data_IF_210268146183
#
_entry.id   IF_210268146183
#
_cell.length_a   1.000
_cell.length_b   1.000
_cell.length_c   1.000
_cell.angle_alpha   90.00
_cell.angle_beta   90.00
_cell.angle_gamma   90.00
#
_symmetry.space_group_name_H-M   'P 1'
#
loop_
_entity.id
_entity.type
_entity.pdbx_description
1 polymer ?
#
# COMPACT_ATOMS: atom_id res chain seq x y z
N UNK A 1 14.24 -11.18 6.49
CA UNK A 1 14.48 -9.61 6.34
C UNK A 1 13.58 -9.29 4.96
N UNK A 2 12.51 -8.59 4.97
CA UNK A 2 11.96 -8.74 3.83
C UNK A 2 12.24 -7.33 2.65
N UNK A 3 12.89 -7.25 2.36
CA UNK A 3 13.73 -6.57 0.84
C UNK A 3 13.07 -6.29 0.14
N UNK A 4 12.21 -4.68 -0.24
CA UNK A 4 11.72 -4.34 -0.97
C UNK A 4 12.58 -3.46 -1.97
N UNK A 5 12.62 -3.98 -3.26
CA UNK A 5 13.29 -3.64 -4.43
C UNK A 5 12.93 -2.12 -4.81
N UNK A 6 12.10 -1.48 -4.49
CA UNK A 6 11.47 -0.41 -4.21
C UNK A 6 11.16 0.72 -3.90
N UNK A 7 12.29 1.80 -3.13
CA UNK A 7 12.48 2.53 -2.20
C UNK A 7 10.97 3.22 -1.81
N UNK A 8 10.46 3.83 -2.49
CA UNK A 8 9.01 4.47 -2.39
C UNK A 8 8.31 3.60 -1.43
N UNK A 9 8.16 2.26 -2.36
CA UNK A 9 7.34 0.90 -1.37
C UNK A 9 7.84 0.76 -0.24
N UNK A 10 9.21 0.53 0.15
CA UNK A 10 9.54 0.83 1.50
C UNK A 10 9.39 1.33 2.63
N UNK A 11 9.39 2.80 1.99
CA UNK A 11 8.49 3.90 2.73
C UNK A 11 7.15 3.20 3.04
N UNK A 12 6.09 3.32 1.71
CA UNK A 12 5.25 3.12 2.00
C UNK A 12 4.75 1.96 3.19
N UNK A 13 5.30 1.21 3.27
CA UNK A 13 4.90 -0.32 3.80
C UNK A 13 5.60 -0.15 4.91
N UNK A 14 6.80 1.09 5.35
CA UNK A 14 7.28 1.16 7.18
C UNK A 14 5.66 2.04 7.11
N UNK A 15 5.40 3.29 7.02
CA UNK A 15 4.73 4.47 7.42
C UNK A 15 3.09 3.71 7.21
N UNK A 16 2.61 3.29 6.31
CA UNK A 16 1.30 3.41 6.16
C UNK A 16 1.24 1.25 6.60
N UNK A 17 1.85 0.64 6.48
CA UNK A 17 1.49 -0.95 7.44
C UNK A 17 1.46 -0.79 8.90
N UNK A 18 2.11 0.50 9.26
CA UNK A 18 2.39 0.26 10.87
C UNK A 18 3.24 -0.76 11.55
N UNK A 19 2.82 -1.33 12.72
CA UNK A 19 3.71 -2.25 13.18
C UNK A 19 3.45 -3.77 12.03
N UNK A 20 2.70 -4.18 11.63
CA UNK A 20 2.63 -5.00 10.64
C UNK A 20 3.98 -5.03 9.76
N UNK A 21 4.33 -5.73 9.59
CA UNK A 21 5.88 -6.18 9.04
C UNK A 21 4.77 -6.53 7.63
N UNK A 22 4.71 -6.46 6.53
CA UNK A 22 3.87 -7.26 5.47
C UNK A 22 4.78 -8.40 5.20
N UNK A 23 4.31 -9.28 5.45
CA UNK A 23 5.14 -10.52 5.26
C UNK A 23 4.20 -10.87 3.90
N UNK A 24 5.38 -10.48 2.65
CA UNK A 24 4.75 -10.75 1.62
C UNK A 24 5.29 -12.21 1.24
N UNK A 25 4.33 -13.51 0.55
CA UNK A 25 5.07 -14.99 0.55
C UNK A 25 5.98 -14.78 -0.18
N UNK A 26 7.17 -15.10 -0.51
CA UNK A 26 8.15 -15.19 -1.30
C UNK A 26 7.85 -16.86 -1.83
N UNK A 27 7.39 -17.16 -1.11
CA UNK A 27 6.42 -18.60 -1.56
C UNK A 27 5.65 -18.81 -2.98
N UNK A 28 4.77 -17.75 -2.97
CA UNK A 28 3.66 -17.35 -4.08
C UNK A 28 4.15 -16.16 -4.82
N UNK A 29 5.44 -15.61 -4.61
CA UNK A 29 6.13 -15.04 -5.36
C UNK A 29 6.51 -16.48 -6.51
N UNK A 30 7.52 -16.54 -5.80
CA UNK A 30 8.19 -18.31 -6.82
C UNK A 30 7.10 -18.87 -7.79
N UNK A 31 6.06 -18.77 -6.78
CA UNK A 31 5.11 -19.94 -7.56
C UNK A 31 4.63 -19.04 -9.17
N UNK A 32 4.14 -17.58 -8.85
CA UNK A 32 3.99 -16.69 -9.80
C UNK A 32 4.93 -16.56 -11.10
N UNK A 33 6.24 -16.76 -10.57
CA UNK A 33 7.36 -16.06 -11.69
C UNK A 33 7.29 -17.71 -12.41
N UNK A 34 7.60 -18.66 -11.83
CA UNK A 34 7.27 -19.58 -12.60
C UNK A 34 6.07 -20.38 -13.43
N UNK A 35 5.22 -19.89 -13.06
CA UNK A 35 4.44 -19.91 -13.79
C UNK A 35 3.91 -19.07 -15.75
N UNK A 36 4.36 -17.92 -15.16
CA UNK A 36 5.02 -16.81 -16.27
C UNK A 36 5.78 -17.20 -17.19
N UNK A 37 6.79 -18.00 -16.14
CA UNK A 37 8.53 -18.36 -17.30
C UNK A 37 7.84 -19.64 -18.29
N UNK A 38 7.15 -20.54 -17.47
CA UNK A 38 6.35 -21.60 -18.13
C UNK A 38 5.70 -21.19 -19.44
N UNK A 39 4.53 -20.11 -19.18
CA UNK A 39 3.68 -19.94 -20.28
C UNK A 39 4.74 -18.91 -20.99
N UNK A 40 5.98 -18.28 -21.17
CA UNK A 40 6.61 -17.87 -22.24
C UNK A 40 7.26 -18.72 -22.47
N UNK A 41 7.79 -19.92 -22.00
CA UNK A 41 8.40 -20.81 -23.07
C UNK A 41 7.73 -22.07 -23.14
N UNK A 42 6.43 -21.92 -23.11
CA UNK A 42 5.29 -22.82 -24.08
C UNK A 42 5.45 -22.69 -25.22
N UNK A 43 5.76 -21.47 -25.91
CA UNK A 43 5.35 -21.35 -27.33
C UNK A 43 6.85 -22.08 -28.53
N UNK A 44 7.32 -22.12 -27.16
CA UNK A 44 9.02 -23.07 -28.11
C UNK A 44 9.59 -24.28 -27.64
N UNK A 45 10.01 -25.25 -28.74
CA UNK A 45 10.22 -26.59 -28.92
C UNK A 45 11.39 -27.04 -27.58
N UNK A 46 11.25 -28.21 -27.27
CA UNK A 46 11.80 -28.59 -25.94
C UNK A 46 13.75 -28.17 -25.61
N UNK A 47 13.80 -28.55 -27.12
CA UNK A 47 15.39 -28.08 -26.77
C UNK A 47 15.79 -26.83 -26.74
N UNK A 48 14.85 -25.57 -26.75
CA UNK A 48 14.97 -24.24 -26.92
C UNK A 48 14.77 -23.84 -25.35
N UNK A 49 13.53 -24.36 -24.86
CA UNK A 49 13.17 -23.98 -23.42
C UNK A 49 13.78 -23.75 -22.34
N UNK A 50 14.90 -24.34 -22.33
CA UNK A 50 16.14 -24.33 -21.21
C UNK A 50 16.86 -22.44 -21.57
N UNK A 51 17.17 -22.59 -22.96
CA UNK A 51 17.81 -21.03 -23.49
C UNK A 51 16.93 -19.71 -23.32
N UNK A 52 16.07 -20.27 -23.41
CA UNK A 52 14.15 -19.08 -22.98
C UNK A 52 14.12 -19.25 -21.85
N UNK A 53 14.17 -19.47 -21.18
CA UNK A 53 13.75 -19.39 -19.44
C UNK A 53 14.83 -18.55 -19.27
N UNK A 54 16.58 -18.82 -19.43
CA UNK A 54 17.66 -18.33 -19.13
C UNK A 54 17.25 -16.83 -19.08
N UNK A 55 17.08 -16.57 -20.72
CA UNK A 55 17.07 -15.05 -21.71
C UNK A 55 16.54 -14.33 -20.74
N UNK A 56 14.63 -15.07 -20.15
CA UNK A 56 14.03 -14.36 -19.47
C UNK A 56 13.86 -13.96 -18.12
N UNK A 57 14.46 -14.67 -17.48
CA UNK A 57 14.96 -13.87 -16.27
C UNK A 57 15.81 -13.84 -16.46
N UNK A 58 16.90 -13.16 -17.06
CA UNK A 58 18.29 -12.22 -17.08
C UNK A 58 17.48 -11.17 -17.24
N UNK A 59 16.54 -11.30 -18.25
CA UNK A 59 16.05 -9.58 -19.26
C UNK A 59 14.28 -9.38 -17.73
N UNK A 60 14.00 -10.28 -17.39
CA UNK A 60 12.80 -9.76 -16.45
C UNK A 60 12.74 -10.02 -15.45
N UNK A 61 13.96 -10.39 -14.67
CA UNK A 61 13.27 -10.94 -13.38
C UNK A 61 12.99 -10.08 -12.12
N UNK A 62 13.73 -8.90 -12.22
CA UNK A 62 14.03 -7.74 -11.39
C UNK A 62 12.90 -7.17 -11.45
N UNK A 63 12.04 -6.61 -12.84
CA UNK A 63 11.21 -5.91 -12.63
C UNK A 63 9.79 -6.66 -12.77
N UNK A 64 9.84 -7.73 -13.07
CA UNK A 64 8.59 -8.54 -12.64
C UNK A 64 8.34 -8.65 -11.14
N UNK A 65 9.38 -8.54 -10.40
CA UNK A 65 9.62 -8.99 -8.71
C UNK A 65 9.16 -7.36 -8.17
N UNK A 66 9.95 -6.73 -9.44
CA UNK A 66 9.12 -5.08 -8.46
C UNK A 66 7.83 -5.23 -8.21
N UNK A 67 7.34 -5.68 -9.70
CA UNK A 67 5.35 -5.02 -10.06
C UNK A 67 4.92 -6.31 -8.97
N UNK A 68 5.54 -7.54 -8.83
CA UNK A 68 4.28 -8.45 -8.05
C UNK A 68 4.65 -7.82 -6.06
N UNK A 69 5.92 -7.10 -5.77
CA UNK A 69 5.86 -6.54 -4.69
C UNK A 69 4.89 -5.34 -4.77
N UNK A 70 4.59 -4.56 -5.61
CA UNK A 70 3.77 -3.10 -6.07
C UNK A 70 2.40 -3.71 -5.16
N UNK A 71 2.13 -4.75 -6.12
CA UNK A 71 0.62 -5.50 -6.46
C UNK A 71 0.08 -6.29 -4.52
N UNK A 72 0.92 -6.89 -4.54
CA UNK A 72 1.17 -7.55 -3.17
C UNK A 72 1.05 -6.56 -1.80
N UNK A 73 1.73 -5.52 -1.97
CA UNK A 73 1.55 -4.36 -1.05
C UNK A 73 -0.12 -3.34 -1.04
N UNK A 74 -0.14 -3.09 -2.54
CA UNK A 74 -1.18 -2.86 -2.52
C UNK A 74 -2.59 -3.71 -1.95
N UNK A 75 -2.40 -4.74 -1.80
CA UNK A 75 -3.22 -5.79 -1.31
C UNK A 75 -3.64 -5.65 0.32
N UNK A 76 -2.05 -6.07 0.62
CA UNK A 76 -2.49 -5.81 1.93
C UNK A 76 -2.37 -4.28 2.87
N UNK A 77 -2.21 -3.52 2.08
CA UNK A 77 -2.37 -1.82 2.26
C UNK A 77 -3.68 -1.67 2.31
N UNK A 78 -4.29 -1.83 1.69
CA UNK A 78 -6.04 -1.47 1.32
C UNK A 78 -6.82 -2.35 2.46
N UNK A 79 -6.03 -3.57 3.08
CA UNK A 79 -6.78 -3.77 4.33
C UNK A 79 -6.64 -3.06 5.62
N UNK A 80 -5.57 -2.27 5.30
CA UNK A 80 -5.10 -1.30 6.59
C UNK A 80 -6.55 -0.32 6.68
N UNK A 81 -6.57 0.66 8.13
CA UNK A 81 -7.43 1.47 8.88
C UNK A 81 -7.05 2.32 9.10
N UNK A 82 -7.65 3.20 9.50
CA UNK A 82 -7.09 4.60 10.05
C UNK A 82 -7.81 4.44 11.29
N UNK A 83 -6.65 4.19 12.60
CA UNK A 83 -7.22 3.69 13.97
C UNK A 83 -8.01 4.52 14.61
N UNK A 84 -7.30 6.11 14.60
CA UNK A 84 -7.83 7.38 15.10
C UNK A 84 -7.97 8.15 13.92
N UNK A 85 -8.74 7.96 13.32
CA UNK A 85 -9.09 9.07 12.16
C UNK A 85 -10.34 10.26 12.24
N UNK A 86 -9.71 11.09 12.50
CA UNK A 86 -10.29 12.21 12.44
C UNK A 86 -11.75 12.80 11.40
N UNK A 87 -11.66 11.98 10.49
CA UNK A 87 -12.29 12.42 9.35
C UNK A 87 -13.31 11.08 9.66
N UNK A 88 -13.18 10.28 10.35
CA UNK A 88 -14.49 9.50 10.23
C UNK A 88 -15.38 10.02 11.33
N UNK A 89 -16.92 9.78 10.81
CA UNK A 89 -18.00 10.01 11.49
C UNK A 89 -18.22 8.56 12.07
N UNK A 90 -18.53 8.73 13.85
CA UNK A 90 -18.71 7.82 14.31
C UNK A 90 -18.95 6.39 14.21
N UNK A 91 -19.48 5.96 12.78
CA UNK A 91 -20.43 4.85 12.74
C UNK A 91 -20.53 4.38 11.37
N UNK A 92 -19.34 4.74 10.76
CA UNK A 92 -18.93 4.47 9.10
C UNK A 92 -17.87 3.29 8.65
N UNK A 93 -18.14 2.19 8.29
CA UNK A 93 -17.33 1.35 8.01
C UNK A 93 -16.75 1.64 6.66
N UNK A 94 -16.64 2.15 6.19
CA UNK A 94 -16.31 3.20 5.02
C UNK A 94 -14.76 3.80 5.20
N UNK A 95 -13.70 3.56 4.37
CA UNK A 95 -12.74 4.51 4.23
C UNK A 95 -12.86 5.72 4.77
N UNK A 96 -12.16 6.60 5.21
CA UNK A 96 -12.22 8.11 5.28
C UNK A 96 -11.75 8.80 4.14
N UNK A 97 -12.22 9.86 3.36
CA UNK A 97 -12.06 10.38 2.05
C UNK A 97 -10.42 10.23 1.88
N UNK A 98 -10.12 10.90 2.26
CA UNK A 98 -8.01 10.94 2.22
C UNK A 98 -8.06 9.46 2.03
N UNK A 99 -8.00 8.55 2.75
CA UNK A 99 -8.03 6.74 2.84
C UNK A 99 -8.51 6.33 1.31
N UNK A 100 -9.78 6.49 0.81
CA UNK A 100 -10.61 6.50 0.03
C UNK A 100 -9.29 7.02 -1.68
N UNK A 101 -9.25 8.12 -1.40
CA UNK A 101 -8.13 8.87 -2.15
C UNK A 101 -7.12 8.14 -2.72
N UNK A 102 -6.51 8.06 -1.56
CA UNK A 102 -4.76 7.36 -1.51
C UNK A 102 -4.50 5.45 -1.84
N UNK A 103 -6.27 5.47 -1.56
CA UNK A 103 -5.92 3.77 -2.00
C UNK A 103 -6.05 4.37 -3.88
N UNK A 104 -6.66 4.56 -4.26
CA UNK A 104 -7.02 4.84 -5.89
C UNK A 104 -5.02 5.24 -5.80
N UNK A 105 -4.75 6.32 -5.62
CA UNK A 105 -3.25 6.03 -5.85
C UNK A 105 -2.83 5.19 -5.74
N UNK A 106 -2.61 4.53 -4.59
CA UNK A 106 -2.05 3.16 -4.31
C UNK A 106 -2.01 1.87 -5.43
N UNK A 107 -3.27 1.93 -5.88
CA UNK A 107 -3.43 0.94 -6.86
C UNK A 107 -3.07 1.59 -7.92
N UNK A 108 -2.97 2.55 -8.17
CA UNK A 108 -2.60 3.35 -10.08
C UNK A 108 -0.95 3.06 -9.93
N UNK A 109 -0.43 3.48 -8.93
CA UNK A 109 1.11 3.06 -8.84
C UNK A 109 1.44 1.75 -8.51
N UNK A 110 0.49 0.70 -8.27
CA UNK A 110 1.04 -0.78 -8.01
C UNK A 110 0.93 -1.42 -9.39
N UNK A 111 -0.42 -0.90 -10.26
CA UNK A 111 -0.79 -1.19 -11.97
C UNK A 111 0.96 -0.16 -13.00
N UNK A 112 1.50 0.16 -11.90
CA UNK A 112 2.63 0.84 -12.88
C UNK A 112 2.05 2.18 -13.90
N UNK A 113 0.58 2.65 -13.28
CA UNK A 113 -0.06 3.73 -14.42
C UNK A 113 0.31 5.24 -13.66
N UNK A 114 1.21 5.36 -12.82
CA UNK A 114 2.15 6.11 -11.68
C UNK A 114 3.36 5.98 -12.06
N UNK A 115 4.27 6.79 -12.39
CA UNK A 115 5.72 6.90 -11.60
C UNK A 115 5.80 6.87 -10.09
N UNK A 116 7.04 6.89 -9.81
CA UNK A 116 6.85 6.85 -8.15
C UNK A 116 7.19 8.49 -8.21
N UNK A 117 7.15 9.40 -9.00
CA UNK A 117 7.61 11.06 -8.50
C UNK A 117 6.08 11.07 -8.66
N UNK A 118 5.12 10.97 -9.38
CA UNK A 118 3.76 11.49 -9.28
C UNK A 118 2.95 10.79 -8.34
N UNK A 119 3.15 9.57 -8.35
CA UNK A 119 2.79 8.91 -6.79
C UNK A 119 2.99 9.99 -5.54
N UNK A 120 4.31 10.30 -5.66
CA UNK A 120 4.31 11.20 -4.39
C UNK A 120 4.01 12.42 -3.94
N UNK A 121 3.85 12.93 -5.52
CA UNK A 121 3.81 14.92 -5.37
C UNK A 121 1.90 14.98 -5.46
N UNK A 122 1.02 13.50 -5.91
CA UNK A 122 -0.31 13.64 -5.95
C UNK A 122 -0.62 12.87 -4.25
N UNK A 123 0.14 12.28 -3.55
CA UNK A 123 -0.08 11.98 -2.24
C UNK A 123 0.27 13.41 -1.45
N UNK A 124 1.07 13.82 -1.72
CA UNK A 124 1.16 15.20 -1.12
C UNK A 124 0.37 16.07 -1.06
N UNK A 125 0.07 16.49 -2.41
CA UNK A 125 -0.87 17.39 -2.68
C UNK A 125 -2.52 17.12 -2.57
N UNK A 126 -2.82 15.64 -2.02
CA UNK A 126 -3.74 14.98 -1.56
C UNK A 126 -3.63 15.65 0.43
N UNK A 127 -2.83 15.35 0.95
CA UNK A 127 -2.55 15.22 2.48
C UNK A 127 -2.58 17.54 2.91
N UNK A 128 -1.89 17.59 1.65
CA UNK A 128 -1.87 19.41 1.24
C UNK A 128 -3.34 19.86 1.47
N UNK A 129 -4.64 19.50 0.86
CA UNK A 129 -5.78 19.71 0.65
C UNK A 129 -6.04 19.49 1.59
N UNK A 130 -6.17 18.49 2.98
CA UNK A 130 -6.81 17.85 3.85
C UNK A 130 -5.95 18.58 5.35
N UNK A 131 -5.02 19.48 4.90
CA UNK A 131 -4.33 19.86 6.27
C UNK A 131 -5.04 20.19 7.14
N UNK A 132 -5.76 20.92 6.74
CA UNK A 132 -6.47 22.01 7.70
C UNK A 132 -7.93 21.07 8.75
N UNK A 133 -8.77 19.89 8.18
CA UNK A 133 -9.00 19.31 8.70
C UNK A 133 -8.23 17.48 9.36
N UNK A 134 -7.12 17.46 9.10
CA UNK A 134 -6.00 17.22 10.03
C UNK A 134 -6.01 17.40 11.05
N UNK A 135 -5.91 19.06 11.31
CA UNK A 135 -5.26 19.63 12.58
C UNK A 135 -5.98 19.06 14.14
N UNK A 136 -7.06 18.06 13.70
CA UNK A 136 -7.56 17.45 15.03
C UNK A 136 -7.15 16.54 15.99
N UNK A 137 -5.75 17.59 16.58
CA UNK A 137 -5.08 16.13 17.46
C UNK A 137 -5.01 17.14 19.03
N UNK A 138 -5.50 17.94 19.36
CA UNK A 138 -5.36 18.77 20.68
C UNK A 138 -6.34 19.49 21.44
N UNK A 139 -7.29 19.57 20.95
CA UNK A 139 -8.45 20.35 21.38
C UNK A 139 -9.45 19.62 21.74
N UNK A 140 -9.37 18.31 21.63
CA UNK A 140 -10.42 17.30 21.87
C UNK A 140 -10.00 16.35 23.28
N UNK A 141 -9.02 16.48 23.49
CA UNK A 141 -8.34 15.93 25.05
C UNK A 141 -8.59 16.68 26.49
N UNK A 142 -9.43 18.26 26.04
CA UNK A 142 -9.53 19.05 27.37
C UNK A 142 -11.29 19.50 26.55
N UNK A 143 -11.50 18.42 27.53
CA UNK A 143 -13.30 18.82 27.97
C UNK A 143 -13.60 18.13 29.22
N UNK A 144 -13.57 19.17 30.54
CA UNK A 144 -13.64 18.58 31.69
C UNK A 144 -15.18 18.67 31.88
N UNK A 145 -15.66 17.42 31.51
CA UNK A 145 -16.93 17.53 31.91
C UNK A 145 -17.40 16.60 33.52
N UNK A 146 -17.56 18.19 34.20
CA UNK A 146 -18.01 18.01 35.72
C UNK A 146 -18.12 19.36 35.42
N UNK A 147 -19.75 19.60 35.14
CA UNK A 147 -20.31 20.26 35.87
C UNK A 147 -22.01 19.94 36.30
N UNK A 148 -22.17 19.10 37.02
CA UNK A 148 -23.85 18.73 37.83
C UNK A 148 -23.54 18.10 38.75
N UNK A 149 -24.30 18.82 39.78
CA UNK A 149 -24.43 18.41 41.16
C UNK A 149 -24.21 19.23 42.55
N UNK A 150 -24.66 20.68 43.00
CA UNK A 150 -26.15 19.97 44.05
C UNK A 150 -25.90 21.79 44.29
N UNK A 151 -26.99 21.96 44.15
CA UNK A 151 -28.56 23.37 44.35
C UNK A 151 -29.35 22.42 44.61
N UNK A 152 -29.91 21.63 45.80
CA UNK A 152 -31.06 20.97 46.28
C UNK A 152 -31.20 21.74 47.18
N UNK A 153 -32.39 22.89 47.29
CA UNK A 153 -33.10 23.05 48.40
C UNK A 153 -34.36 22.56 49.41
#
# INVERSE_FOLDING_TARGET
MYIVDDPTLALLVRFAGGDRSLNLSDAEFLFKQLEAIEEYVSHYSAEERQARAMEWVEMHAREYRQRWQKRAAFVALSRSRCTDCPLVDDSSTEPCAVHKHWLDLLRRYATDDLSDHDYIHDALSLLDTHRDRLKVGRSRRCSPDSRTELMAG
#
